data_IF_469548842616
#
_entry.id   IF_469548842616
#
_cell.length_a   1.000
_cell.length_b   1.000
_cell.length_c   1.000
_cell.angle_alpha   90.00
_cell.angle_beta   90.00
_cell.angle_gamma   90.00
#
_symmetry.space_group_name_H-M   'P 1'
#
loop_
_entity.id
_entity.type
_entity.pdbx_description
1 polymer ?
#
# COMPACT_ATOMS: atom_id res chain seq x y z
N UNK A 1 -18.97 42.64 11.64
CA UNK A 1 -19.35 42.68 9.69
C UNK A 1 -19.24 41.15 9.60
N UNK A 2 -20.64 40.51 8.64
CA UNK A 2 -20.47 39.67 8.13
C UNK A 2 -19.40 39.72 6.78
N UNK A 3 -19.00 38.42 6.25
CA UNK A 3 -18.44 38.40 5.05
C UNK A 3 -19.53 38.54 3.64
N UNK A 4 -18.66 39.90 3.32
CA UNK A 4 -19.99 39.74 1.33
C UNK A 4 -19.53 38.71 0.74
N UNK A 5 -18.10 38.37 0.77
CA UNK A 5 -17.31 37.20 -0.05
C UNK A 5 -16.45 36.60 0.76
N UNK A 6 -16.32 35.04 0.56
CA UNK A 6 -15.16 34.19 1.09
C UNK A 6 -14.33 33.70 -0.05
N UNK A 7 -12.78 33.74 0.35
CA UNK A 7 -11.91 33.53 -0.13
C UNK A 7 -11.87 31.86 -1.20
N UNK A 8 -11.26 32.34 -2.38
CA UNK A 8 -10.91 30.95 -2.37
C UNK A 8 -9.38 30.22 -2.30
N UNK A 9 -8.80 29.71 -3.41
CA UNK A 9 -7.55 29.18 -3.36
C UNK A 9 -6.90 28.25 -2.07
N UNK A 10 -7.94 27.55 -1.69
CA UNK A 10 -7.46 26.71 -0.43
C UNK A 10 -6.45 25.36 -0.88
N UNK A 11 -6.43 25.19 -1.99
CA UNK A 11 -5.75 24.10 -2.73
C UNK A 11 -4.25 24.65 -3.60
N UNK A 12 -4.30 25.35 -4.07
CA UNK A 12 -3.41 26.03 -5.18
C UNK A 12 -3.89 27.49 -6.03
N UNK A 13 -3.16 28.26 -6.62
CA UNK A 13 -3.13 30.38 -6.05
C UNK A 13 -4.26 29.61 -7.76
N UNK A 14 -4.46 28.72 -8.54
CA UNK A 14 -5.29 28.48 -9.69
C UNK A 14 -7.10 28.12 -9.04
N UNK A 15 -6.77 28.21 -7.98
CA UNK A 15 -8.07 27.26 -7.33
C UNK A 15 -9.13 28.54 -7.04
N UNK A 16 -10.33 28.08 -7.86
CA UNK A 16 -11.43 29.35 -7.75
C UNK A 16 -12.21 28.56 -7.00
N UNK A 17 -12.41 27.61 -6.28
CA UNK A 17 -13.25 26.82 -5.52
C UNK A 17 -13.16 27.25 -4.35
N UNK A 18 -14.30 27.68 -3.75
CA UNK A 18 -14.60 28.15 -2.09
C UNK A 18 -15.73 27.22 -1.49
N UNK A 19 -14.99 27.01 0.02
CA UNK A 19 -15.47 26.10 0.92
C UNK A 19 -16.94 26.49 1.29
N UNK A 20 -17.10 28.12 1.79
CA UNK A 20 -18.20 28.65 1.75
C UNK A 20 -18.68 29.65 1.03
N UNK A 21 -19.21 28.91 0.01
CA UNK A 21 -20.01 29.65 -1.23
C UNK A 21 -21.25 31.46 -0.86
N UNK A 22 -20.39 32.33 -1.29
CA UNK A 22 -21.36 33.43 -1.04
C UNK A 22 -22.37 33.17 -2.76
N UNK A 23 -23.37 33.94 -2.71
CA UNK A 23 -24.40 34.52 -3.28
C UNK A 23 -24.36 35.59 -4.07
N UNK A 24 -24.36 36.27 -5.06
CA UNK A 24 -23.89 37.46 -5.43
C UNK A 24 -25.29 37.89 -5.87
N UNK A 25 -25.87 39.10 -6.22
CA UNK A 25 -27.02 39.47 -5.96
C UNK A 25 -27.50 39.68 -7.69
N UNK A 26 -26.83 38.80 -8.39
CA UNK A 26 -26.97 38.55 -10.13
C UNK A 26 -26.69 37.45 -9.93
N UNK A 27 -28.15 36.34 -10.68
CA UNK A 27 -28.32 35.04 -10.77
C UNK A 27 -28.58 33.90 -9.74
N UNK A 28 -29.48 33.28 -10.07
CA UNK A 28 -30.19 32.44 -8.95
C UNK A 28 -30.06 33.23 -7.43
N UNK A 29 -30.72 34.07 -7.67
CA UNK A 29 -31.06 34.75 -6.14
C UNK A 29 -31.85 34.54 -5.03
N UNK A 30 -31.68 34.01 -3.97
CA UNK A 30 -32.76 32.87 -3.28
C UNK A 30 -34.11 33.60 -3.35
N UNK A 31 -35.19 32.80 -4.01
CA UNK A 31 -36.43 32.86 -4.27
C UNK A 31 -37.10 33.07 -2.78
N UNK A 32 -36.70 32.98 -1.70
CA UNK A 32 -37.32 32.74 -0.44
C UNK A 32 -38.08 34.28 -0.13
N UNK A 33 -38.13 34.13 1.35
CA UNK A 33 -39.20 35.13 1.69
C UNK A 33 -38.52 36.41 2.71
N UNK A 34 -36.82 36.30 2.26
CA UNK A 34 -35.92 37.49 2.62
C UNK A 34 -36.47 39.19 2.19
N UNK A 35 -36.41 40.06 3.30
CA UNK A 35 -36.68 41.53 2.65
C UNK A 35 -35.33 41.92 2.49
N UNK A 36 -34.04 41.31 2.43
CA UNK A 36 -33.26 42.02 2.22
C UNK A 36 -33.17 42.36 0.57
N UNK A 37 -32.53 43.62 0.57
CA UNK A 37 -32.30 43.99 -0.84
C UNK A 37 -30.88 44.75 -0.99
N UNK A 38 -30.53 44.42 -2.67
CA UNK A 38 -28.90 45.41 -2.90
C UNK A 38 -28.59 46.58 -2.02
N UNK A 39 -30.06 47.66 -1.78
CA UNK A 39 -30.11 48.74 -1.24
C UNK A 39 -30.49 48.33 -0.11
N UNK A 40 -30.93 47.56 1.00
CA UNK A 40 -31.02 47.89 2.39
C UNK A 40 -30.61 45.78 2.59
N UNK A 41 -30.10 45.78 2.66
CA UNK A 41 -29.05 44.11 3.62
C UNK A 41 -29.41 44.56 5.01
N UNK A 42 -30.54 43.81 5.46
CA UNK A 42 -30.32 43.36 7.53
C UNK A 42 -30.03 42.78 7.34
N UNK A 43 -29.22 41.59 6.69
CA UNK A 43 -28.68 40.07 6.79
C UNK A 43 -29.63 39.50 7.59
N UNK A 44 -30.58 39.37 7.19
CA UNK A 44 -31.66 38.03 7.64
C UNK A 44 -31.23 36.87 7.33
N UNK A 45 -30.17 36.56 6.43
CA UNK A 45 -29.54 35.60 6.71
C UNK A 45 -28.32 35.27 7.24
N UNK A 46 -27.84 34.15 7.75
CA UNK A 46 -27.15 33.86 8.45
C UNK A 46 -25.78 33.64 8.15
N UNK A 47 -24.64 34.52 8.04
CA UNK A 47 -23.60 35.24 7.82
C UNK A 47 -22.17 34.93 8.51
N UNK A 48 -20.85 34.51 8.09
CA UNK A 48 -19.77 34.45 9.01
C UNK A 48 -19.12 35.60 8.86
N UNK A 49 -18.57 35.97 9.90
CA UNK A 49 -17.95 37.32 10.48
C UNK A 49 -16.57 37.26 9.06
N UNK A 50 -16.50 38.24 8.70
CA UNK A 50 -15.25 38.63 7.55
C UNK A 50 -14.12 38.64 8.19
N UNK A 51 -13.37 38.87 9.40
CA UNK A 51 -12.53 38.22 10.09
C UNK A 51 -11.99 36.99 10.46
N UNK A 52 -13.25 36.22 10.76
CA UNK A 52 -13.39 34.97 11.39
C UNK A 52 -12.96 33.65 9.67
N UNK A 53 -13.58 34.36 8.91
CA UNK A 53 -13.59 33.44 7.35
C UNK A 53 -12.21 33.80 6.73
N UNK A 54 -11.33 34.75 7.01
CA UNK A 54 -10.12 35.17 6.48
C UNK A 54 -9.11 34.13 7.28
N UNK A 55 -9.42 34.44 8.73
CA UNK A 55 -8.71 33.58 9.54
C UNK A 55 -8.66 32.33 9.59
N UNK A 56 -10.10 31.31 8.89
CA UNK A 56 -9.99 30.07 8.98
C UNK A 56 -9.27 29.31 7.81
N UNK A 57 -9.53 30.62 6.33
CA UNK A 57 -9.12 29.82 5.59
C UNK A 57 -8.10 30.00 4.88
N UNK A 58 -7.24 31.25 5.46
CA UNK A 58 -5.89 31.29 5.83
C UNK A 58 -4.83 29.65 6.74
N UNK A 59 -5.81 29.68 7.85
CA UNK A 59 -4.82 28.77 8.72
C UNK A 59 -4.68 26.96 8.10
N UNK A 60 -6.30 27.09 7.16
CA UNK A 60 -6.99 25.77 6.62
C UNK A 60 -5.72 25.59 4.93
N UNK A 61 -5.68 26.80 4.63
CA UNK A 61 -4.08 26.58 3.69
C UNK A 61 -3.11 26.29 3.53
N UNK A 62 -2.51 27.01 4.88
CA UNK A 62 -1.42 26.92 5.73
C UNK A 62 -1.49 25.40 6.13
N UNK A 63 -2.52 25.08 6.66
CA UNK A 63 -2.06 23.71 7.74
C UNK A 63 -1.89 22.81 6.04
N UNK A 64 -2.99 22.64 4.93
CA UNK A 64 -2.67 22.09 3.23
C UNK A 64 -1.41 22.09 2.97
N UNK A 65 -0.54 23.03 2.83
CA UNK A 65 0.33 23.27 2.60
C UNK A 65 1.93 22.87 3.62
N UNK A 66 2.00 22.63 4.64
CA UNK A 66 2.87 22.14 5.96
C UNK A 66 2.66 20.91 5.30
N UNK A 67 1.39 20.16 5.70
CA UNK A 67 1.19 19.07 5.76
C UNK A 67 0.06 18.11 5.19
N UNK A 68 -0.50 18.50 4.92
CA UNK A 68 -1.78 18.08 3.54
C UNK A 68 -0.92 17.15 2.32
N UNK A 69 -1.91 16.11 1.97
CA UNK A 69 -1.57 15.30 0.85
C UNK A 69 -2.22 15.67 -0.20
N UNK A 70 -1.89 16.06 -1.35
CA UNK A 70 -2.55 16.42 -2.63
C UNK A 70 -2.27 15.82 -3.79
N UNK A 71 -3.73 15.66 -4.42
CA UNK A 71 -3.94 14.47 -5.91
C UNK A 71 -4.80 15.15 -6.40
N UNK A 72 -4.44 16.29 -7.71
CA UNK A 72 -4.80 16.84 -8.31
C UNK A 72 -5.70 17.86 -7.46
N UNK A 73 -6.89 17.66 -7.30
CA UNK A 73 -7.31 18.55 -6.98
C UNK A 73 -8.38 18.41 -5.82
N UNK A 74 -7.44 17.08 -5.22
CA UNK A 74 -7.86 16.69 -4.19
C UNK A 74 -6.72 16.76 -2.90
N UNK A 75 -7.09 17.33 -1.05
CA UNK A 75 -6.45 17.41 -0.88
C UNK A 75 -7.13 17.05 0.62
N UNK A 76 -6.09 16.35 1.24
CA UNK A 76 -6.30 15.74 2.59
C UNK A 76 -5.61 15.92 3.69
N UNK A 77 -5.71 16.80 5.03
CA UNK A 77 -4.88 17.21 5.56
C UNK A 77 -5.57 16.64 7.28
N UNK A 78 -4.15 16.10 7.90
CA UNK A 78 -4.71 16.02 9.62
C UNK A 78 -3.73 17.02 10.30
N UNK A 79 -4.39 17.17 11.39
CA UNK A 79 -3.38 18.24 12.31
C UNK A 79 -4.20 17.70 14.16
N UNK A 80 -3.14 18.18 14.92
CA UNK A 80 -3.26 18.40 15.84
C UNK A 80 -4.04 19.73 16.92
N UNK A 81 -5.08 19.84 17.49
CA UNK A 81 -5.81 21.43 17.68
C UNK A 81 -4.62 21.68 18.69
N UNK A 82 -4.03 21.50 19.13
CA UNK A 82 -3.12 21.90 20.01
C UNK A 82 -1.37 22.40 19.58
N UNK A 83 -1.67 22.18 18.07
CA UNK A 83 0.13 22.67 17.60
C UNK A 83 1.06 21.62 17.79
N UNK A 84 0.41 20.13 18.08
CA UNK A 84 1.54 18.97 17.88
C UNK A 84 1.86 18.63 16.62
N UNK A 85 3.09 18.10 16.07
CA UNK A 85 2.97 17.67 15.37
C UNK A 85 2.33 16.11 15.16
N UNK A 86 2.01 15.29 14.46
CA UNK A 86 1.26 14.21 14.17
C UNK A 86 1.48 14.00 12.59
N UNK A 87 1.56 12.03 12.93
CA UNK A 87 2.21 11.71 11.53
C UNK A 87 1.03 11.45 11.04
N UNK A 88 1.46 11.75 9.45
CA UNK A 88 0.49 11.56 7.96
C UNK A 88 -0.33 10.13 8.50
N UNK A 89 -1.63 10.31 8.06
CA UNK A 89 -2.41 9.18 8.19
C UNK A 89 -1.86 8.16 6.42
N UNK A 90 -1.95 9.05 5.86
CA UNK A 90 -1.40 8.68 4.24
C UNK A 90 -0.57 8.40 4.02
N UNK A 91 0.83 8.81 4.70
CA UNK A 91 2.43 8.00 4.46
C UNK A 91 2.57 6.53 5.23
N UNK A 92 3.40 5.75 3.89
CA UNK A 92 4.25 4.54 4.37
C UNK A 92 4.68 4.28 5.74
N UNK A 93 4.92 3.52 6.10
CA UNK A 93 6.22 3.52 7.76
C UNK A 93 7.40 4.32 7.43
N UNK A 94 8.10 4.51 5.89
CA UNK A 94 9.49 5.10 5.63
C UNK A 94 9.52 6.67 5.91
N UNK A 95 8.31 7.54 5.02
CA UNK A 95 7.95 8.21 5.39
C UNK A 95 7.22 8.73 6.71
N UNK A 96 6.86 7.94 7.56
CA UNK A 96 6.55 8.56 8.97
C UNK A 96 7.62 8.22 10.16
N UNK A 97 8.92 7.51 9.72
CA UNK A 97 9.91 7.21 10.49
C UNK A 97 11.15 8.29 9.99
N UNK A 98 10.96 8.93 9.19
CA UNK A 98 11.43 10.22 8.43
C UNK A 98 12.94 9.90 7.99
N UNK A 99 13.79 10.58 7.31
CA UNK A 99 15.42 10.68 6.98
C UNK A 99 16.17 10.92 8.34
N UNK A 100 15.83 10.81 9.26
CA UNK A 100 16.53 10.92 10.48
C UNK A 100 16.79 9.28 11.24
N UNK A 101 16.24 8.73 11.31
CA UNK A 101 16.01 7.26 11.62
C UNK A 101 16.12 6.40 10.81
N UNK A 102 16.28 6.71 9.74
CA UNK A 102 17.14 6.03 8.61
C UNK A 102 18.50 6.19 8.50
N UNK A 103 19.64 7.15 9.01
CA UNK A 103 20.66 7.07 8.87
C UNK A 103 21.17 6.65 9.88
N UNK A 104 20.61 6.27 11.08
CA UNK A 104 21.81 5.65 12.33
C UNK A 104 23.12 5.58 11.90
N UNK A 105 24.27 6.06 13.18
CA UNK A 105 25.47 5.96 12.50
C UNK A 105 26.36 4.30 12.77
N UNK A 106 25.26 3.47 13.16
CA UNK A 106 26.02 2.10 13.80
C UNK A 106 26.15 1.41 12.52
N UNK A 107 27.86 0.94 12.01
CA UNK A 107 28.42 0.43 11.17
C UNK A 107 27.09 -0.94 10.71
N UNK A 108 25.75 -0.57 9.53
CA UNK A 108 26.03 -1.59 8.44
C UNK A 108 25.61 -2.55 8.99
N UNK A 109 24.95 -2.61 10.54
CA UNK A 109 24.18 -3.70 11.19
C UNK A 109 22.44 -3.60 10.24
N UNK A 110 22.38 -4.63 9.25
CA UNK A 110 21.17 -4.77 8.00
C UNK A 110 19.72 -4.29 8.70
N UNK A 111 19.40 -2.84 8.36
CA UNK A 111 18.10 -2.71 9.16
C UNK A 111 17.24 -3.56 8.64
N UNK A 112 16.89 -4.84 9.01
CA UNK A 112 15.98 -5.65 8.86
C UNK A 112 14.56 -4.81 8.90
N UNK A 113 13.88 -5.75 7.88
CA UNK A 113 12.35 -5.28 7.64
C UNK A 113 11.62 -4.94 9.39
N UNK A 114 12.22 -5.43 10.04
CA UNK A 114 11.39 -6.04 11.73
C UNK A 114 11.95 -5.35 12.58
N UNK A 115 13.44 -4.73 12.48
CA UNK A 115 13.43 -3.52 13.06
C UNK A 115 12.88 -2.08 12.78
N UNK A 116 13.01 -2.17 11.52
CA UNK A 116 12.03 -0.86 10.68
C UNK A 116 10.49 -0.97 11.80
N UNK A 117 9.66 -1.94 11.73
CA UNK A 117 8.43 -2.16 12.24
C UNK A 117 8.91 -1.71 13.63
N UNK A 118 9.51 -2.37 14.31
CA UNK A 118 9.48 -2.05 15.63
C UNK A 118 10.25 -0.58 16.06
N UNK A 119 10.88 0.18 15.54
CA UNK A 119 10.78 2.07 15.05
C UNK A 119 9.95 2.00 15.02
N UNK A 120 8.90 2.20 14.21
CA UNK A 120 7.71 2.59 13.73
C UNK A 120 6.86 2.32 14.96
N UNK A 121 6.50 1.35 15.03
CA UNK A 121 5.99 1.26 16.68
C UNK A 121 6.69 2.12 17.71
N UNK A 122 7.89 2.43 17.83
CA UNK A 122 8.03 2.93 19.07
C UNK A 122 8.35 4.38 18.68
N UNK A 123 7.99 4.78 17.70
CA UNK A 123 7.42 6.62 17.22
C UNK A 123 6.23 7.03 17.11
N UNK A 124 5.43 5.96 16.80
CA UNK A 124 3.80 6.01 16.68
C UNK A 124 3.92 6.21 18.70
N UNK A 125 4.35 5.32 19.34
CA UNK A 125 4.14 5.17 20.88
C UNK A 125 4.91 7.04 21.29
N UNK A 126 5.72 7.49 20.76
CA UNK A 126 6.22 8.54 20.77
C UNK A 126 5.29 9.67 20.53
N UNK A 127 4.95 9.53 19.53
CA UNK A 127 3.37 10.42 19.31
C UNK A 127 2.55 10.36 20.69
N UNK A 128 2.07 9.37 21.12
CA UNK A 128 1.05 8.79 22.03
C UNK A 128 1.24 9.70 23.64
N UNK A 129 3.06 10.00 23.51
CA UNK A 129 3.31 10.66 24.69
C UNK A 129 3.43 12.18 24.57
N UNK A 130 3.34 12.34 23.49
CA UNK A 130 3.19 14.42 23.41
C UNK A 130 2.23 14.62 22.83
N UNK A 131 1.53 13.83 22.12
CA UNK A 131 -0.44 14.15 21.52
C UNK A 131 -0.95 14.44 23.62
N UNK A 132 -0.90 13.52 24.11
CA UNK A 132 -1.74 13.25 25.45
C UNK A 132 -3.30 12.31 24.84
N UNK A 133 -4.07 12.23 26.07
CA UNK A 133 -5.44 11.25 25.97
C UNK A 133 -6.70 12.38 25.61
N UNK A 134 -6.37 13.66 25.37
CA UNK A 134 -7.68 15.09 25.56
C UNK A 134 -7.66 15.74 24.18
N UNK A 135 -6.31 15.68 23.61
CA UNK A 135 -6.17 16.64 22.67
C UNK A 135 -7.22 16.07 21.03
N UNK A 136 -7.80 17.07 20.28
CA UNK A 136 -8.20 16.75 19.65
C UNK A 136 -7.48 16.94 17.68
N UNK A 137 -7.48 15.82 17.60
CA UNK A 137 -6.80 15.69 15.61
C UNK A 137 -8.22 15.56 15.25
N UNK A 138 -7.85 16.66 14.04
CA UNK A 138 -8.53 16.48 12.79
C UNK A 138 -8.27 15.86 11.76
N UNK A 139 -9.33 15.40 10.86
CA UNK A 139 -8.61 14.47 9.68
C UNK A 139 -10.07 15.31 8.95
N UNK A 140 -9.48 15.95 7.71
CA UNK A 140 -10.27 16.37 6.65
C UNK A 140 -9.55 16.25 5.13
N UNK A 141 -10.77 15.83 4.12
CA UNK A 141 -10.76 15.22 2.70
C UNK A 141 -11.29 16.89 2.02
N UNK A 142 -10.46 17.28 1.32
CA UNK A 142 -11.38 18.60 0.42
C UNK A 142 -11.19 18.12 -0.65
N UNK A 143 -12.31 18.66 -1.94
CA UNK A 143 -12.46 18.32 -3.25
C UNK A 143 -13.07 19.09 -3.45
N UNK A 144 -12.98 19.24 -5.17
CA UNK A 144 -13.79 20.11 -6.31
C UNK A 144 -14.29 19.11 -7.44
N UNK A 145 -15.58 18.82 -7.15
CA UNK A 145 -16.03 18.51 -8.66
C UNK A 145 -16.38 18.89 -9.87
N UNK A 146 -16.87 20.65 -9.23
CA UNK A 146 -16.87 21.57 -10.21
C UNK A 146 -16.09 22.61 -10.56
N UNK A 147 -15.96 23.66 -10.85
CA UNK A 147 -15.24 25.04 -11.18
C UNK A 147 -16.07 26.19 -10.11
N UNK A 148 -15.49 26.22 -9.06
CA UNK A 148 -16.27 27.33 -8.57
C UNK A 148 -16.48 26.98 -6.63
N UNK A 149 -17.08 25.51 -6.74
CA UNK A 149 -17.77 25.10 -5.15
C UNK A 149 -16.49 23.56 -4.77
N UNK A 150 -16.39 24.15 -3.50
CA UNK A 150 -15.28 22.81 -2.43
C UNK A 150 -16.23 22.03 -1.17
N UNK A 151 -16.03 21.00 -1.64
CA UNK A 151 -16.70 19.90 -0.61
C UNK A 151 -16.05 19.33 0.36
N UNK A 152 -16.47 18.98 1.67
CA UNK A 152 -15.47 18.52 2.62
C UNK A 152 -16.16 16.97 2.12
N UNK A 153 -15.30 16.05 1.78
CA UNK A 153 -15.27 14.79 1.61
C UNK A 153 -15.12 13.54 2.29
N UNK A 154 -14.64 14.25 3.45
CA UNK A 154 -14.12 13.48 4.82
C UNK A 154 -13.72 14.30 5.73
N UNK A 155 -14.78 14.44 7.03
CA UNK A 155 -14.05 14.85 8.50
C UNK A 155 -14.58 14.04 9.35
N UNK A 156 -13.24 14.21 10.38
CA UNK A 156 -13.39 13.19 11.60
C UNK A 156 -12.19 14.44 12.21
N UNK A 157 -13.24 14.06 13.69
CA UNK A 157 -12.79 14.77 15.12
C UNK A 157 -12.44 13.72 15.81
N UNK A 158 -11.10 13.44 16.37
CA UNK A 158 -10.59 12.33 17.24
C UNK A 158 -10.06 12.92 18.57
N UNK A 159 -9.76 11.69 19.29
CA UNK A 159 -8.74 11.83 20.33
C UNK A 159 -7.48 11.62 20.00
N UNK A 160 -6.40 12.18 20.37
CA UNK A 160 -5.13 11.95 19.96
C UNK A 160 -4.62 10.81 20.22
N UNK A 161 -5.19 9.54 21.16
CA UNK A 161 -4.77 8.53 21.33
C UNK A 161 -6.14 7.00 20.31
N UNK A 162 -7.18 8.09 20.11
CA UNK A 162 -8.01 7.12 19.37
C UNK A 162 -7.06 7.03 17.76
N UNK A 163 -6.71 8.47 17.38
CA UNK A 163 -5.91 8.72 16.23
C UNK A 163 -4.84 8.27 16.18
N UNK A 164 -3.98 7.63 17.02
CA UNK A 164 -2.17 7.00 17.15
C UNK A 164 -3.05 5.46 16.79
N UNK A 165 -3.61 4.78 17.92
CA UNK A 165 -4.26 3.83 17.53
C UNK A 165 -4.76 2.94 16.58
N UNK A 166 -5.56 3.78 15.98
CA UNK A 166 -6.29 3.44 14.46
C UNK A 166 -5.15 3.33 13.37
N UNK A 167 -4.12 4.28 13.64
CA UNK A 167 -2.79 4.38 12.56
C UNK A 167 -2.13 3.11 12.99
N UNK A 168 -1.70 3.10 14.04
CA UNK A 168 -0.75 1.94 14.60
C UNK A 168 -1.83 0.45 13.98
N UNK A 169 -2.95 0.20 14.32
CA UNK A 169 -3.58 -1.04 13.78
C UNK A 169 -3.32 -0.92 12.64
N UNK A 170 -4.07 -0.19 11.51
CA UNK A 170 -3.95 -0.26 10.16
C UNK A 170 -2.20 -0.19 9.29
N UNK A 171 -1.42 0.25 10.20
CA UNK A 171 0.08 -0.14 10.17
C UNK A 171 0.77 -1.68 10.34
N UNK A 172 -0.13 -2.38 11.31
CA UNK A 172 -0.18 -4.05 11.69
C UNK A 172 -0.94 -5.11 11.11
N UNK A 173 -2.28 -4.35 10.65
CA UNK A 173 -3.01 -5.00 10.03
C UNK A 173 -2.97 -5.24 8.15
N UNK A 174 -2.58 -4.03 8.16
CA UNK A 174 -2.06 -4.27 6.48
C UNK A 174 -0.67 -4.61 6.56
N UNK A 175 0.29 -4.79 7.54
CA UNK A 175 1.65 -4.86 7.01
C UNK A 175 2.30 -6.37 6.16
N UNK A 176 3.00 -5.97 5.14
CA UNK A 176 3.75 -6.69 4.61
C UNK A 176 5.10 -6.29 4.50
N UNK A 177 5.87 -7.41 3.90
CA UNK A 177 6.99 -6.71 3.84
C UNK A 177 7.74 -6.33 2.12
N UNK A 178 7.89 -4.80 1.63
CA UNK A 178 8.23 -4.46 0.71
C UNK A 178 9.50 -4.02 0.21
N UNK A 179 10.17 -4.19 -0.72
CA UNK A 179 11.50 -4.15 -1.21
C UNK A 179 11.85 -2.64 -1.94
N UNK A 180 10.57 -2.00 -2.51
CA UNK A 180 10.61 -0.60 -3.09
C UNK A 180 10.66 0.34 -1.96
N UNK A 181 11.12 0.33 -0.93
CA UNK A 181 11.34 1.49 -0.29
C UNK A 181 12.52 2.43 -0.44
N UNK A 182 12.91 3.52 -0.61
CA UNK A 182 14.10 4.46 -1.01
C UNK A 182 14.54 5.22 -0.23
N UNK A 183 15.35 5.80 0.27
CA UNK A 183 16.24 6.12 0.84
C UNK A 183 17.28 7.67 0.07
N UNK A 184 16.56 8.47 0.10
CA UNK A 184 17.17 9.82 -0.74
C UNK A 184 18.53 10.31 -0.92
N UNK A 185 18.43 9.84 0.62
CA UNK A 185 20.14 10.28 0.77
C UNK A 185 21.06 9.71 0.23
N UNK A 186 20.97 7.86 0.56
CA UNK A 186 21.62 7.00 0.25
C UNK A 186 21.51 6.48 -1.16
N UNK A 187 20.66 6.93 -2.02
CA UNK A 187 19.92 6.31 -3.24
C UNK A 187 19.89 4.76 -3.24
N UNK A 188 20.06 4.08 -1.94
CA UNK A 188 19.51 2.63 -2.13
C UNK A 188 17.79 2.53 -2.10
N UNK A 189 18.01 1.56 -2.48
CA UNK A 189 16.60 0.73 -2.09
C UNK A 189 16.37 -0.11 -0.30
N UNK A 190 15.72 0.36 0.23
CA UNK A 190 15.32 -0.14 1.71
C UNK A 190 14.20 -1.16 1.89
N UNK A 191 14.25 -2.40 2.28
CA UNK A 191 13.05 -3.32 2.53
C UNK A 191 12.60 -2.86 4.24
N UNK A 192 11.38 -2.71 4.33
CA UNK A 192 10.28 -2.42 5.08
C UNK A 192 9.53 -3.04 5.35
N UNK A 193 8.63 -3.28 6.46
CA UNK A 193 7.30 -3.77 7.35
C UNK A 193 6.28 -2.64 6.99
N UNK A 194 5.19 -2.81 6.75
CA UNK A 194 4.13 -2.35 7.33
C UNK A 194 3.03 -1.96 6.33
N UNK A 195 2.30 -1.09 6.33
CA UNK A 195 1.00 -0.73 4.92
C UNK A 195 1.48 -0.17 4.35
N UNK A 196 1.29 -0.50 2.91
CA UNK A 196 1.75 0.44 1.33
C UNK A 196 1.22 2.07 1.54
N UNK A 197 1.28 3.02 1.06
CA UNK A 197 0.92 4.32 1.47
C UNK A 197 -0.60 3.89 0.37
N UNK A 198 -1.35 4.69 0.62
CA UNK A 198 -2.76 4.65 -0.50
C UNK A 198 -2.36 5.39 -1.69
N UNK A 199 -1.80 6.07 -2.35
CA UNK A 199 -1.05 6.20 -3.64
C UNK A 199 -0.89 4.80 -4.20
N UNK A 200 0.28 3.95 -3.77
CA UNK A 200 0.75 3.14 -4.08
C UNK A 200 -0.19 2.16 -4.05
N UNK A 201 -1.36 2.07 -3.34
CA UNK A 201 -2.00 0.58 -4.04
C UNK A 201 -2.97 1.17 -5.09
N UNK A 202 -3.34 2.34 -4.92
CA UNK A 202 -3.89 2.76 -6.40
C UNK A 202 -3.23 2.46 -7.48
N UNK A 203 -1.67 2.89 -7.68
CA UNK A 203 -0.82 2.38 -8.88
C UNK A 203 -0.76 0.93 -9.02
N UNK A 204 -0.83 -0.05 -7.78
CA UNK A 204 -0.41 -1.38 -7.76
C UNK A 204 -2.06 -1.84 -8.39
N UNK A 205 -3.23 -1.01 -7.99
CA UNK A 205 -4.61 -1.92 -8.61
C UNK A 205 -4.85 -1.48 -9.74
N UNK A 206 -4.20 -0.45 -10.84
CA UNK A 206 -4.38 0.31 -11.88
C UNK A 206 -3.83 0.53 -13.19
N UNK A 207 -2.07 0.58 -12.52
CA UNK A 207 -1.20 0.38 -13.56
C UNK A 207 -0.29 2.17 -13.02
N UNK A 208 0.68 2.05 -13.43
CA UNK A 208 1.87 3.07 -13.56
C UNK A 208 1.06 4.55 -14.01
N UNK A 209 0.08 3.80 -15.24
CA UNK A 209 -0.15 5.38 -16.31
C UNK A 209 -1.79 5.43 -15.58
N UNK A 210 -1.89 5.70 -14.67
CA UNK A 210 -3.57 5.43 -14.02
C UNK A 210 -3.65 7.26 -14.14
N UNK A 211 -5.02 7.39 -14.24
CA UNK A 211 -4.92 8.76 -14.03
C UNK A 211 -5.64 9.32 -12.75
N UNK A 212 -5.48 10.41 -12.51
CA UNK A 212 -5.43 11.21 -11.66
C UNK A 212 -7.11 11.20 -10.80
N UNK A 213 -7.74 10.90 -11.28
CA UNK A 213 -8.85 11.29 -10.78
C UNK A 213 -9.12 9.78 -10.18
N UNK A 214 -8.57 8.55 -10.80
CA UNK A 214 -9.38 6.91 -10.01
C UNK A 214 -8.51 7.23 -8.83
N UNK A 215 -6.53 7.41 -9.07
CA UNK A 215 -6.07 7.63 -7.99
C UNK A 215 -6.73 8.41 -6.46
N UNK A 216 -7.19 9.37 -7.02
CA UNK A 216 -7.72 10.26 -6.33
C UNK A 216 -9.11 9.34 -5.49
N UNK A 217 -9.88 9.06 -5.80
CA UNK A 217 -11.19 7.94 -5.69
C UNK A 217 -10.52 6.80 -4.93
N UNK A 218 -9.36 5.94 -5.07
CA UNK A 218 -8.82 5.16 -4.58
C UNK A 218 -8.25 5.67 -3.19
N UNK A 219 -7.85 6.92 -3.02
CA UNK A 219 -7.42 7.13 -1.55
C UNK A 219 -8.46 7.92 -0.98
N UNK A 220 -9.70 8.47 -1.39
CA UNK A 220 -10.73 8.71 -0.67
C UNK A 220 -11.86 7.43 -0.28
N UNK A 221 -11.37 6.68 -0.68
CA UNK A 221 -12.31 5.09 -0.40
C UNK A 221 -11.48 4.51 0.50
N UNK A 222 -10.05 4.54 0.65
CA UNK A 222 -8.92 4.13 1.57
C UNK A 222 -9.02 4.58 3.01
N UNK A 223 -9.26 6.20 3.29
CA UNK A 223 -9.01 6.89 4.07
C UNK A 223 -9.96 6.57 4.73
N UNK A 224 -11.66 6.12 5.11
CA UNK A 224 -12.51 5.40 5.94
C UNK A 224 -11.64 4.23 6.61
N UNK A 225 -10.79 3.67 5.89
CA UNK A 225 -10.09 2.27 6.12
C UNK A 225 -9.42 2.67 6.94
N UNK A 226 -8.38 3.45 6.98
CA UNK A 226 -7.27 3.75 7.88
C UNK A 226 -7.77 4.54 9.10
N UNK A 227 -8.79 5.50 8.93
CA UNK A 227 -9.34 6.71 10.01
C UNK A 227 -10.52 5.93 10.98
N UNK A 228 -11.51 5.27 10.28
CA UNK A 228 -12.61 4.50 10.87
C UNK A 228 -13.21 2.93 10.94
N UNK A 229 -11.34 2.31 10.43
CA UNK A 229 -11.55 1.11 10.67
C UNK A 229 -12.35 0.25 10.17
N UNK A 230 -12.82 0.67 8.86
CA UNK A 230 -13.95 0.22 7.84
C UNK A 230 -13.17 -0.82 6.96
N UNK A 231 -13.72 -1.76 7.08
CA UNK A 231 -13.03 -3.12 5.88
C UNK A 231 -12.58 -2.06 4.66
N UNK A 232 -11.54 -2.68 3.86
CA UNK A 232 -11.02 -2.18 2.69
C UNK A 232 -11.93 -2.98 1.75
N UNK A 233 -12.09 -2.05 0.87
CA UNK A 233 -13.24 -2.78 0.09
C UNK A 233 -12.50 -3.69 -1.57
N UNK A 234 -13.36 -4.69 -1.07
CA UNK A 234 -13.28 -6.08 -2.10
C UNK A 234 -12.56 -5.69 -3.40
N UNK A 235 -13.18 -5.13 -3.93
CA UNK A 235 -13.21 -4.44 -5.45
C UNK A 235 -11.65 -3.80 -5.86
N UNK A 236 -10.82 -3.31 -4.83
CA UNK A 236 -9.78 -2.53 -4.70
C UNK A 236 -8.63 -4.00 -4.31
N UNK A 237 -8.78 -4.89 -3.35
CA UNK A 237 -8.04 -5.63 -3.31
C UNK A 237 -8.06 -7.09 -5.09
N UNK A 238 -9.56 -7.33 -5.64
CA UNK A 238 -9.40 -7.64 -6.61
C UNK A 238 -8.49 -7.41 -7.68
N UNK A 239 -8.50 -5.94 -7.33
CA UNK A 239 -7.85 -5.38 -8.81
C UNK A 239 -6.32 -5.52 -8.80
N UNK A 240 -6.28 -5.64 -7.45
CA UNK A 240 -4.49 -5.32 -7.10
C UNK A 240 -4.16 -7.04 -7.29
N UNK A 241 -4.97 -7.59 -6.65
CA UNK A 241 -4.61 -9.40 -7.23
C UNK A 241 -4.54 -9.85 -8.49
N UNK A 242 -5.10 -9.37 -9.03
CA UNK A 242 -5.80 -9.55 -10.44
C UNK A 242 -4.39 -8.71 -11.38
N UNK A 243 -3.85 -7.49 -10.80
CA UNK A 243 -2.42 -7.03 -11.37
C UNK A 243 -1.27 -7.80 -11.16
N UNK A 244 -1.51 -8.17 -9.57
CA UNK A 244 -0.53 -9.10 -9.52
C UNK A 244 0.28 -10.60 -10.33
N UNK A 245 -1.58 -11.03 -10.77
CA UNK A 245 -1.23 -12.26 -11.45
C UNK A 245 -1.24 -11.73 -12.92
N UNK A 246 -1.00 -10.57 -13.53
CA UNK A 246 0.00 -9.95 -14.74
C UNK A 246 1.22 -9.69 -15.31
N UNK A 247 1.94 -10.78 -14.54
CA UNK A 247 3.51 -10.21 -14.50
C UNK A 247 4.40 -10.55 -15.37
N UNK A 248 3.54 -11.08 -16.63
CA UNK A 248 4.40 -10.50 -17.38
C UNK A 248 4.39 -9.27 -18.65
N UNK A 249 3.05 -8.36 -17.83
CA UNK A 249 3.44 -6.92 -18.88
C UNK A 249 3.67 -6.06 -17.86
N UNK A 250 4.79 -6.33 -16.44
CA UNK A 250 5.27 -5.43 -16.14
C UNK A 250 6.80 -5.29 -15.97
N UNK A 251 7.60 -4.84 -15.47
CA UNK A 251 9.02 -5.02 -14.90
C UNK A 251 9.29 -5.57 -14.13
N UNK A 252 10.21 -6.37 -13.60
CA UNK A 252 10.70 -7.17 -12.28
C UNK A 252 10.30 -6.17 -10.91
N UNK A 253 10.96 -4.77 -10.92
CA UNK A 253 10.74 -4.12 -9.90
C UNK A 253 9.28 -3.68 -9.39
N UNK A 254 8.59 -3.14 -10.62
CA UNK A 254 6.70 -2.71 -10.65
C UNK A 254 6.13 -4.02 -9.99
N UNK A 255 6.65 -5.38 -10.74
CA UNK A 255 5.69 -6.56 -10.34
C UNK A 255 5.83 -6.86 -8.71
N UNK A 256 7.38 -7.06 -8.29
CA UNK A 256 7.60 -6.97 -7.13
C UNK A 256 6.91 -5.91 -5.80
N UNK A 257 6.44 -5.00 -6.25
CA UNK A 257 5.80 -3.81 -5.65
C UNK A 257 4.35 -4.24 -5.51
N UNK A 258 3.96 -4.56 -6.78
CA UNK A 258 2.51 -4.79 -7.24
C UNK A 258 2.36 -6.77 -6.25
N UNK A 259 2.73 -7.20 -6.20
CA UNK A 259 3.01 -8.35 -5.32
C UNK A 259 2.86 -8.58 -3.83
N UNK A 260 3.77 -7.26 -3.39
CA UNK A 260 3.84 -7.23 -2.03
C UNK A 260 2.53 -6.30 -1.66
N UNK A 261 2.33 -5.33 -2.51
CA UNK A 261 1.10 -4.47 -2.01
C UNK A 261 -0.25 -5.66 -2.12
N UNK A 262 -0.39 -6.56 -2.84
CA UNK A 262 -1.38 -7.36 -3.35
C UNK A 262 -1.29 -8.53 -2.30
N UNK A 263 -0.66 -8.94 -1.60
CA UNK A 263 -0.18 -9.27 -0.06
C UNK A 263 -0.51 -8.50 0.68
N UNK A 264 -0.47 -7.41 0.91
CA UNK A 264 -0.93 -6.58 2.20
C UNK A 264 -2.12 -6.43 2.21
N UNK A 265 -2.95 -5.92 1.14
CA UNK A 265 -4.36 -5.90 0.89
C UNK A 265 -4.91 -6.95 1.31
N UNK A 266 -4.30 -8.14 0.65
CA UNK A 266 -5.66 -9.32 0.72
C UNK A 266 -5.23 -10.27 2.49
N UNK A 267 -4.37 -9.95 3.23
CA UNK A 267 -4.07 -10.09 4.38
C UNK A 267 -4.93 -9.36 5.26
N UNK A 268 -5.25 -8.28 4.90
CA UNK A 268 -6.08 -7.03 5.11
C UNK A 268 -7.43 -7.31 5.16
N UNK A 269 -7.68 -8.01 4.46
CA UNK A 269 -9.24 -7.85 3.97
C UNK A 269 -10.18 -8.84 4.80
N UNK A 270 -8.63 -10.38 4.96
CA UNK A 270 -8.86 -11.21 5.35
C UNK A 270 -8.19 -11.64 6.97
N UNK A 271 -8.52 -10.37 7.72
CA UNK A 271 -7.43 -10.45 8.88
C UNK A 271 -7.76 -11.38 9.92
N UNK A 272 -9.12 -11.58 9.98
CA UNK A 272 -9.54 -12.96 11.08
C UNK A 272 -8.71 -14.54 10.65
N UNK A 273 -7.88 -15.01 9.45
CA UNK A 273 -7.59 -15.51 8.88
C UNK A 273 -5.95 -15.78 9.57
N UNK A 274 -5.10 -15.00 10.54
CA UNK A 274 -4.27 -14.42 10.71
C UNK A 274 -3.04 -14.97 9.86
N UNK A 275 -3.12 -14.82 9.02
CA UNK A 275 -1.93 -14.96 8.10
C UNK A 275 -0.12 -14.19 8.24
N UNK A 276 0.43 -15.51 8.10
CA UNK A 276 1.88 -14.78 8.67
C UNK A 276 2.44 -14.06 7.59
N UNK A 277 3.38 -13.22 7.76
CA UNK A 277 4.38 -12.32 6.64
C UNK A 277 5.52 -14.05 6.43
N UNK A 278 5.66 -15.17 7.47
CA UNK A 278 6.88 -16.08 7.09
C UNK A 278 5.97 -17.01 6.58
N UNK A 279 6.92 -18.09 6.03
CA UNK A 279 6.60 -19.02 5.30
C UNK A 279 5.93 -20.32 6.19
N UNK A 280 4.23 -20.61 6.09
CA UNK A 280 4.19 -21.70 7.28
C UNK A 280 3.62 -22.69 6.38
N UNK A 281 4.68 -23.67 6.69
CA UNK A 281 4.78 -24.76 5.79
C UNK A 281 3.49 -26.10 6.02
N UNK A 282 3.03 -25.69 6.81
CA UNK A 282 1.74 -26.49 8.04
C UNK A 282 0.13 -25.92 6.77
N UNK A 283 0.44 -25.20 6.86
CA UNK A 283 -0.77 -24.80 6.09
C UNK A 283 -1.42 -25.43 4.51
N UNK A 284 -2.64 -26.15 4.71
CA UNK A 284 -3.10 -26.79 3.95
C UNK A 284 -3.84 -26.16 3.10
N UNK A 285 -4.45 -24.95 3.23
CA UNK A 285 -5.81 -24.41 2.71
C UNK A 285 -4.61 -24.66 0.41
N UNK A 286 -6.00 -25.25 -0.37
CA UNK A 286 -5.49 -25.46 -2.00
C UNK A 286 -4.85 -24.23 -2.53
N UNK A 287 -5.38 -22.84 -2.54
CA UNK A 287 -4.57 -21.53 -2.36
C UNK A 287 -3.59 -21.70 -2.40
N UNK A 288 -2.87 -21.57 -1.19
CA UNK A 288 -1.25 -21.74 -0.34
C UNK A 288 -0.74 -22.26 -1.02
N UNK A 289 -1.03 -23.40 -1.02
CA UNK A 289 -0.48 -24.78 -1.91
C UNK A 289 0.40 -24.38 -3.27
N UNK A 290 -0.98 -23.99 -3.73
CA UNK A 290 -0.76 -23.58 -5.12
C UNK A 290 0.49 -22.91 -5.64
N UNK A 291 0.24 -21.54 -4.56
CA UNK A 291 0.83 -20.62 -4.30
C UNK A 291 2.72 -21.09 -4.12
N UNK A 292 2.77 -21.68 -3.12
CA UNK A 292 4.28 -22.45 -2.84
C UNK A 292 4.76 -23.42 -4.19
N UNK A 293 3.78 -24.09 -4.71
CA UNK A 293 4.46 -24.83 -5.84
C UNK A 293 4.79 -24.28 -7.21
N UNK A 294 4.17 -22.66 -7.43
CA UNK A 294 4.30 -21.79 -8.54
C UNK A 294 6.00 -21.23 -8.02
N UNK A 295 5.76 -20.84 -6.74
CA UNK A 295 7.39 -20.36 -6.58
C UNK A 295 8.28 -21.55 -6.33
N UNK A 296 8.43 -22.33 -5.78
CA UNK A 296 9.14 -23.60 -6.35
C UNK A 296 9.68 -23.47 -7.87
N UNK A 297 8.53 -24.02 -8.52
CA UNK A 297 9.00 -24.18 -10.23
C UNK A 297 9.62 -22.40 -10.29
N UNK A 298 9.37 -21.31 -10.35
CA UNK A 298 9.70 -20.42 -10.89
C UNK A 298 10.93 -20.21 -10.38
N UNK A 299 11.10 -20.98 -9.23
CA UNK A 299 12.77 -20.38 -8.48
C UNK A 299 13.51 -21.12 -8.57
N UNK A 300 13.17 -22.53 -8.93
CA UNK A 300 14.15 -23.57 -9.58
C UNK A 300 14.13 -23.06 -11.20
N UNK A 301 13.11 -22.74 -12.16
CA UNK A 301 13.50 -22.30 -13.67
C UNK A 301 14.53 -21.32 -13.91
N UNK A 302 14.43 -20.38 -13.30
CA UNK A 302 14.97 -19.13 -12.76
C UNK A 302 16.57 -19.69 -12.03
N UNK A 303 17.32 -20.72 -11.15
CA UNK A 303 18.51 -20.62 -11.04
C UNK A 303 19.20 -21.37 -12.26
N UNK A 304 18.55 -22.18 -12.91
CA UNK A 304 18.96 -22.94 -14.04
C UNK A 304 18.95 -22.40 -15.38
N UNK A 305 17.86 -21.09 -15.82
CA UNK A 305 18.15 -19.82 -16.34
C UNK A 305 19.57 -19.30 -16.38
N UNK A 306 19.98 -18.55 -14.87
CA UNK A 306 20.90 -17.84 -14.36
C UNK A 306 22.29 -18.64 -14.72
N UNK A 307 22.46 -20.16 -14.34
CA UNK A 307 23.68 -20.82 -14.60
C UNK A 307 24.17 -20.74 -16.06
N UNK A 308 22.89 -20.73 -17.41
CA UNK A 308 23.41 -20.49 -18.40
C UNK A 308 23.48 -19.62 -18.77
N UNK A 309 23.55 -18.03 -18.30
CA UNK A 309 23.97 -16.54 -18.67
C UNK A 309 22.31 -16.10 -19.16
N UNK A 310 21.49 -17.21 -19.45
CA UNK A 310 20.00 -16.42 -20.32
C UNK A 310 19.17 -15.70 -19.08
N UNK A 311 19.05 -14.06 -20.16
CA UNK A 311 18.32 -12.86 -18.99
C UNK A 311 16.76 -13.44 -19.66
N UNK A 312 15.94 -14.39 -19.44
CA UNK A 312 14.49 -14.73 -20.13
C UNK A 312 13.63 -14.72 -18.92
N UNK A 313 12.44 -14.30 -19.14
CA UNK A 313 11.23 -14.89 -17.84
C UNK A 313 10.95 -16.20 -17.88
N UNK A 314 10.86 -16.75 -17.00
CA UNK A 314 10.33 -18.14 -16.88
C UNK A 314 8.81 -18.57 -17.46
N UNK A 315 8.63 -19.91 -17.37
CA UNK A 315 7.46 -20.69 -17.52
C UNK A 315 6.64 -19.84 -16.60
N UNK A 316 6.59 -20.50 -15.72
CA UNK A 316 6.01 -19.84 -14.15
C UNK A 316 5.55 -18.58 -13.91
N UNK A 317 6.22 -17.54 -14.42
CA UNK A 317 6.40 -16.16 -14.80
C UNK A 317 5.38 -15.65 -15.72
N UNK A 318 5.80 -16.48 -16.63
CA UNK A 318 4.45 -16.59 -18.47
C UNK A 318 3.67 -16.75 -17.80
N UNK A 319 3.23 -17.99 -17.19
CA UNK A 319 1.65 -18.48 -16.84
C UNK A 319 0.99 -17.96 -16.27
N UNK A 320 1.73 -17.37 -14.99
CA UNK A 320 0.82 -16.98 -13.61
C UNK A 320 -0.61 -16.66 -13.89
N UNK A 321 -0.72 -15.80 -14.94
CA UNK A 321 -2.35 -15.58 -14.81
C UNK A 321 -3.10 -16.72 -14.98
N UNK A 322 -2.64 -17.47 -16.25
CA UNK A 322 -3.44 -18.75 -16.68
C UNK A 322 -3.46 -19.90 -15.19
N UNK A 323 -2.45 -19.68 -14.56
CA UNK A 323 -2.39 -20.68 -13.54
C UNK A 323 -2.97 -20.22 -12.38
N UNK A 324 -3.13 -18.68 -12.18
CA UNK A 324 -4.41 -18.44 -11.58
C UNK A 324 -6.34 -18.90 -11.67
N UNK A 325 -5.96 -18.11 -12.96
CA UNK A 325 -7.50 -19.29 -13.26
C UNK A 325 -7.78 -20.67 -13.43
N UNK A 326 -6.54 -21.37 -13.51
CA UNK A 326 -6.70 -22.68 -14.42
C UNK A 326 -5.52 -23.75 -13.60
N UNK A 327 -5.59 -23.83 -12.24
CA UNK A 327 -4.01 -24.41 -11.47
C UNK A 327 -3.78 -25.05 -11.48
N UNK A 328 -4.76 -26.21 -11.56
CA UNK A 328 -4.33 -28.05 -12.43
C UNK A 328 -3.73 -28.15 -13.53
N UNK A 329 -4.33 -27.68 -14.44
CA UNK A 329 -3.95 -28.19 -16.14
C UNK A 329 -2.60 -26.90 -16.18
N UNK A 330 -2.54 -26.25 -15.63
CA UNK A 330 -1.53 -24.94 -16.09
C UNK A 330 -0.17 -25.47 -15.14
N UNK A 331 -0.31 -26.21 -13.70
CA UNK A 331 0.64 -26.47 -12.68
C UNK A 331 1.62 -27.98 -14.22
N UNK A 332 0.60 -28.89 -14.11
CA UNK A 332 1.17 -29.83 -15.39
C UNK A 332 1.61 -29.29 -16.59
N UNK A 333 1.65 -28.12 -17.17
CA UNK A 333 2.12 -27.81 -18.08
C UNK A 333 3.66 -27.27 -18.03
N UNK A 334 3.63 -26.47 -16.84
CA UNK A 334 4.91 -25.95 -15.81
C UNK A 334 5.63 -27.33 -15.20
N UNK A 335 5.37 -27.87 -14.77
CA UNK A 335 5.87 -29.13 -14.11
C UNK A 335 6.54 -29.96 -15.09
N UNK A 336 6.19 -30.11 -16.52
CA UNK A 336 6.18 -31.21 -17.58
C UNK A 336 7.82 -30.02 -18.03
N UNK A 337 7.40 -28.78 -18.00
CA UNK A 337 8.68 -27.64 -18.62
C UNK A 337 9.74 -27.52 -17.56
N UNK A 338 9.77 -28.39 -16.20
CA UNK A 338 11.01 -28.17 -15.43
C UNK A 338 12.19 -29.26 -16.05
N UNK A 339 11.62 -30.38 -16.80
CA UNK A 339 11.98 -31.28 -16.41
C UNK A 339 13.82 -30.77 -17.46
N UNK A 340 14.14 -30.35 -18.05
CA UNK A 340 15.21 -29.82 -18.96
C UNK A 340 16.54 -28.59 -17.78
N UNK A 341 15.76 -28.05 -16.89
CA UNK A 341 16.36 -27.16 -16.24
C UNK A 341 16.60 -28.41 -14.88
N UNK A 342 15.64 -29.02 -14.66
CA UNK A 342 16.22 -30.41 -13.62
C UNK A 342 17.57 -31.00 -14.26
N UNK A 343 17.38 -31.75 -15.56
CA UNK A 343 18.55 -32.12 -16.25
C UNK A 343 19.76 -31.50 -15.90
N UNK A 344 19.71 -29.90 -16.28
CA UNK A 344 20.76 -29.09 -16.24
C UNK A 344 21.66 -28.82 -15.04
N UNK A 345 20.22 -28.51 -14.34
CA UNK A 345 20.98 -28.47 -12.80
C UNK A 345 21.70 -30.22 -12.12
N UNK A 346 21.13 -30.68 -12.44
CA UNK A 346 21.53 -32.25 -11.70
C UNK A 346 21.37 -32.70 -10.43
N UNK A 347 22.34 -32.94 -9.25
CA UNK A 347 21.44 -32.83 -8.23
C UNK A 347 22.09 -31.71 -7.28
N UNK A 348 22.28 -30.87 -7.96
CA UNK A 348 21.85 -29.15 -7.20
C UNK A 348 20.06 -28.55 -7.09
N UNK A 349 19.34 -29.21 -7.93
CA UNK A 349 17.92 -29.21 -8.29
C UNK A 349 17.10 -30.26 -7.14
N UNK A 350 17.91 -31.29 -6.54
CA UNK A 350 17.40 -32.15 -6.04
C UNK A 350 16.77 -31.58 -4.43
N UNK A 351 16.95 -30.31 -3.73
CA UNK A 351 16.20 -29.36 -2.62
C UNK A 351 15.30 -29.17 -3.29
N UNK A 352 14.78 -28.51 -4.00
CA UNK A 352 13.42 -28.46 -4.75
C UNK A 352 12.92 -29.20 -4.96
N UNK A 353 12.86 -30.02 -5.65
CA UNK A 353 12.09 -31.00 -6.03
C UNK A 353 11.46 -31.43 -4.92
N UNK A 354 12.27 -31.96 -3.59
CA UNK A 354 12.07 -32.70 -2.53
C UNK A 354 11.06 -31.59 -1.59
N UNK A 355 10.99 -30.33 -1.81
CA UNK A 355 10.02 -29.14 -1.48
C UNK A 355 8.63 -29.20 -2.12
N UNK A 356 8.82 -29.69 -3.58
CA UNK A 356 8.10 -29.68 -4.74
C UNK A 356 6.75 -30.95 -3.77
N UNK A 357 7.72 -32.56 -3.49
CA UNK A 357 7.00 -33.48 -3.23
C UNK A 357 6.24 -33.57 -2.10
N UNK A 358 6.74 -32.79 -0.93
CA UNK A 358 6.64 -32.09 0.47
C UNK A 358 5.34 -31.33 0.09
N UNK A 359 4.80 -30.36 -0.91
CA UNK A 359 3.86 -29.37 -0.92
C UNK A 359 2.73 -30.56 -1.76
N UNK A 360 3.30 -31.18 -2.46
CA UNK A 360 2.34 -32.31 -3.08
C UNK A 360 1.72 -33.68 -2.19
N UNK A 361 2.54 -33.75 -0.69
CA UNK A 361 1.66 -34.33 0.05
C UNK A 361 1.17 -34.07 1.22
N UNK A 362 0.84 -32.12 1.25
CA UNK A 362 0.02 -31.37 1.90
C UNK A 362 -1.25 -31.74 1.29
N UNK A 363 -1.66 -32.16 0.18
CA UNK A 363 -3.31 -31.90 -0.11
C UNK A 363 -3.74 -33.05 0.25
N UNK A 364 -4.40 -32.81 1.13
CA UNK A 364 -5.29 -33.53 1.91
C UNK A 364 -6.32 -34.09 0.82
N UNK A 365 -6.95 -33.72 0.31
CA UNK A 365 -8.20 -33.97 -0.58
C UNK A 365 -7.16 -34.25 -2.10
N UNK A 366 -7.95 -35.36 -2.55
CA UNK A 366 -7.14 -35.38 -4.04
C UNK A 366 -8.49 -34.24 -4.75
N UNK A 367 -9.40 -33.96 -4.80
CA UNK A 367 -10.57 -33.46 -5.34
C UNK A 367 -9.71 -31.82 -5.36
N UNK A 368 -9.19 -30.87 -4.65
CA UNK A 368 -8.67 -29.99 -3.63
C UNK A 368 -7.33 -29.77 -5.05
N UNK A 369 -7.01 -30.55 -5.26
CA UNK A 369 -5.20 -30.70 -6.00
C UNK A 369 -6.21 -30.91 -7.61
N UNK A 370 -7.08 -31.57 -7.83
CA UNK A 370 -7.28 -31.75 -8.86
C UNK A 370 -7.98 -30.68 -9.72
N UNK A 371 -8.74 -29.90 -8.89
CA UNK A 371 -10.08 -28.95 -9.24
C UNK A 371 -9.20 -27.45 -10.29
N UNK A 372 -9.20 -26.98 -11.27
CA UNK A 372 -9.15 -26.30 -11.72
C UNK A 372 -10.31 -25.09 -11.65
N UNK A 373 -10.23 -24.31 -10.63
CA UNK A 373 -11.15 -23.46 -10.16
C UNK A 373 -10.00 -22.58 -9.55
N UNK A 374 -10.48 -21.42 -10.50
CA UNK A 374 -10.09 -20.22 -9.48
C UNK A 374 -9.55 -20.06 -8.62
N UNK A 375 -8.18 -19.44 -8.41
CA UNK A 375 -7.33 -19.35 -7.25
C UNK A 375 -8.01 -17.55 -6.56
N UNK A 376 -7.99 -17.87 -4.96
CA UNK A 376 -7.90 -16.42 -4.29
C UNK A 376 -6.89 -15.68 -4.50
N UNK A 377 -6.29 -14.50 -3.78
CA UNK A 377 -5.70 -13.66 -3.64
C UNK A 377 -4.25 -14.65 -2.60
N UNK A 378 -4.68 -15.22 -2.02
CA UNK A 378 -4.28 -16.40 -1.07
C UNK A 378 -2.80 -17.11 -1.33
N UNK A 379 -2.95 -17.73 -3.08
CA UNK A 379 -1.82 -17.96 -3.64
C UNK A 379 -0.65 -17.21 -3.81
N UNK A 380 -0.84 -15.62 -3.70
CA UNK A 380 -0.01 -14.98 -4.10
C UNK A 380 0.24 -14.49 -2.59
N UNK A 381 0.44 -14.92 -1.27
CA UNK A 381 0.78 -15.23 -0.04
C UNK A 381 1.65 -16.39 -0.07
N UNK A 382 1.28 -17.65 -0.20
CA UNK A 382 2.04 -18.56 -0.18
C UNK A 382 2.92 -18.57 -1.15
N UNK A 383 2.83 -17.97 -2.39
CA UNK A 383 4.02 -17.66 -3.46
C UNK A 383 5.16 -16.80 -3.13
N UNK A 384 5.05 -15.80 -2.74
CA UNK A 384 5.58 -14.59 -2.31
C UNK A 384 6.25 -15.39 -0.84
N UNK A 385 5.54 -15.56 0.50
CA UNK A 385 6.48 -16.34 1.29
C UNK A 385 7.25 -17.26 1.31
N UNK A 386 7.01 -18.15 0.23
CA UNK A 386 7.99 -19.11 -0.04
C UNK A 386 8.86 -18.78 -1.15
N UNK A 387 8.85 -17.63 -2.07
CA UNK A 387 10.22 -16.87 -2.50
C UNK A 387 11.19 -16.01 -2.01
N UNK A 388 10.29 -15.70 -0.78
CA UNK A 388 10.99 -15.29 0.46
C UNK A 388 11.97 -16.18 1.63
N UNK A 389 11.60 -17.06 1.73
CA UNK A 389 12.07 -18.52 2.28
C UNK A 389 13.18 -18.99 1.60
N UNK A 390 13.37 -18.90 0.05
CA UNK A 390 14.30 -19.69 -0.82
C UNK A 390 15.21 -18.30 -0.96
N UNK A 391 14.78 -17.46 -0.59
CA UNK A 391 16.26 -16.19 -0.68
C UNK A 391 17.72 -16.61 0.48
N UNK A 392 18.70 -16.38 0.25
CA UNK A 392 20.08 -16.80 0.98
C UNK A 392 19.86 -15.96 2.26
N UNK A 393 19.67 -16.67 3.09
CA UNK A 393 19.91 -15.82 4.90
C UNK A 393 21.45 -15.77 4.77
N UNK A 394 22.02 -14.06 4.76
CA UNK A 394 23.12 -13.58 4.97
C UNK A 394 23.97 -14.01 6.17
N UNK A 395 23.29 -15.13 7.27
CA UNK A 395 23.77 -15.40 8.31
C UNK A 395 23.82 -16.26 8.67
N UNK A 396 23.83 -17.85 7.88
CA UNK A 396 24.61 -18.91 7.82
C UNK A 396 25.79 -19.07 7.22
N UNK A 397 27.19 -19.77 8.27
CA UNK A 397 28.28 -19.56 7.37
C UNK A 397 27.92 -20.71 6.19
N UNK A 398 28.53 -20.15 4.92
CA UNK A 398 28.37 -21.13 3.93
C UNK A 398 28.81 -21.94 3.82
N UNK A 399 27.84 -23.20 3.78
CA UNK A 399 28.13 -24.57 3.75
C UNK A 399 29.18 -24.97 2.06
N UNK A 400 30.14 -25.70 2.01
CA UNK A 400 31.46 -25.88 1.60
C UNK A 400 30.87 -26.29 -0.20
N UNK A 401 29.85 -26.22 -0.67
CA UNK A 401 29.12 -26.32 -1.48
C UNK A 401 28.84 -25.14 -2.24
N UNK A 402 28.75 -23.88 -1.70
CA UNK A 402 28.49 -22.41 -2.56
C UNK A 402 29.29 -21.92 -2.20
N UNK A 403 31.01 -22.11 -1.62
CA UNK A 403 32.18 -21.40 -1.58
C UNK A 403 32.69 -22.40 -3.13
N UNK A 404 33.02 -23.04 -3.57
CA UNK A 404 33.42 -23.76 -5.05
C UNK A 404 32.56 -23.03 -5.98
N UNK A 405 31.22 -22.79 -5.95
CA UNK A 405 30.55 -21.71 -6.63
C UNK A 405 31.16 -20.46 -7.02
N UNK A 406 31.46 -19.95 -5.88
CA UNK A 406 32.02 -18.59 -6.39
C UNK A 406 33.64 -18.52 -6.53
N UNK A 407 34.73 -19.63 -6.37
CA UNK A 407 35.66 -19.46 -6.80
C UNK A 407 35.71 -19.88 -8.46
N UNK A 408 35.12 -20.60 -9.21
CA UNK A 408 35.17 -20.97 -10.20
C UNK A 408 34.09 -19.76 -11.42
N UNK A 409 33.32 -18.37 -10.27
CA UNK A 409 32.99 -17.82 -11.18
C UNK A 409 34.03 -16.07 -11.66
N UNK A 410 34.91 -16.52 -10.96
CA UNK A 410 36.03 -15.47 -10.96
C UNK A 410 37.27 -15.82 -11.80
N UNK A 411 37.30 -17.01 -12.58
CA UNK A 411 37.88 -17.57 -13.26
C UNK A 411 37.65 -17.04 -14.97
#
# INVERSE_FOLDING_TARGET
MAAEQHLAKLRNDRDRAKLISSTDWSGFTFRGRFTDTKGCNTYQTCGVGFKITQKAHNTLRWLISRQGYRSGDQAIVAWATSDIQIPDPLADPLSILGEEELVSDEPDIVLTAQNLANKLKKKIAGYKTDLGDTKDVVVMGLDSATPGRMAITFYRELTGSEFLERLEKWHETCAWVHDYGYNPKTKKRIRFVGAPAPRDIAVAAYGSRVDDKLKKATVERLLPCIIDGQQIPRDIVDSVVRQACNRSVMNGWEWNKTLSIACALFRKLNEKEGHSMALDEGRKTRDYLYGRLLALADSLEQWALNKAGEDRQTNAARLMQRFADHPYSTWRTIELSLIPYKARLGAKSQKRQTLIDKVHSLFDHPEDYTSDKKLSGEFLLGYHCQREALKPKKDEPESIDDANIREEEQI
#
